data_IF_362502199199
#
_entry.id   IF_362502199199
#
_cell.length_a   1.000
_cell.length_b   1.000
_cell.length_c   1.000
_cell.angle_alpha   90.00
_cell.angle_beta   90.00
_cell.angle_gamma   90.00
#
_symmetry.space_group_name_H-M   'P 1'
#
loop_
_entity.id
_entity.type
_entity.pdbx_description
1 polymer ?
#
# COMPACT_ATOMS: atom_id res chain seq x y z
N UNK A 1 -20.64 -42.91 -29.06
CA UNK A 1 -21.20 -43.50 -28.27
C UNK A 1 -20.25 -43.70 -27.03
N UNK A 2 -20.43 -42.45 -25.74
CA UNK A 2 -19.65 -42.76 -24.84
C UNK A 2 -20.37 -42.93 -23.49
N UNK A 3 -19.98 -43.88 -22.84
CA UNK A 3 -21.09 -44.85 -21.91
C UNK A 3 -20.45 -43.77 -20.68
N UNK A 4 -20.99 -42.49 -19.88
CA UNK A 4 -21.32 -41.99 -18.75
C UNK A 4 -21.68 -43.26 -17.43
N UNK A 5 -21.28 -43.20 -16.53
CA UNK A 5 -21.95 -43.98 -14.94
C UNK A 5 -22.96 -43.46 -14.67
N UNK A 6 -24.25 -43.99 -14.92
CA UNK A 6 -25.05 -44.13 -13.97
C UNK A 6 -25.11 -43.24 -12.71
N UNK A 7 -24.54 -42.59 -12.19
CA UNK A 7 -24.74 -42.84 -10.47
C UNK A 7 -23.75 -41.26 -9.76
N UNK A 8 -23.88 -40.30 -11.00
CA UNK A 8 -23.79 -38.62 -10.08
C UNK A 8 -24.77 -38.43 -9.36
N UNK A 9 -24.71 -38.21 -8.16
CA UNK A 9 -25.71 -37.49 -7.51
C UNK A 9 -26.15 -35.94 -7.90
N UNK A 10 -27.47 -35.16 -8.23
CA UNK A 10 -27.91 -34.48 -8.81
C UNK A 10 -27.36 -32.95 -8.36
N UNK A 11 -26.50 -33.32 -7.20
CA UNK A 11 -26.06 -31.60 -6.58
C UNK A 11 -24.53 -31.77 -7.23
N UNK A 12 -23.94 -32.75 -7.68
CA UNK A 12 -22.70 -32.77 -8.46
C UNK A 12 -22.27 -32.39 -9.63
N UNK A 13 -23.52 -32.32 -10.77
CA UNK A 13 -23.97 -31.98 -12.08
C UNK A 13 -24.05 -30.58 -11.91
N UNK A 14 -25.06 -29.85 -10.75
CA UNK A 14 -25.69 -28.72 -10.50
C UNK A 14 -24.28 -27.94 -10.26
N UNK A 15 -23.39 -28.15 -9.03
CA UNK A 15 -22.30 -27.53 -9.34
C UNK A 15 -21.60 -27.25 -10.42
N UNK A 16 -21.11 -28.21 -10.88
CA UNK A 16 -20.04 -28.47 -12.32
C UNK A 16 -20.80 -27.25 -13.27
N UNK A 17 -21.97 -27.43 -13.31
CA UNK A 17 -23.10 -26.85 -14.35
C UNK A 17 -22.61 -24.79 -13.79
N UNK A 18 -22.89 -24.45 -12.58
CA UNK A 18 -22.56 -23.44 -12.03
C UNK A 18 -20.73 -23.18 -12.11
N UNK A 19 -20.42 -23.85 -12.27
CA UNK A 19 -19.35 -23.64 -12.51
C UNK A 19 -18.74 -23.48 -13.40
N UNK A 20 -18.87 -24.01 -14.23
CA UNK A 20 -18.77 -23.82 -16.03
C UNK A 20 -19.61 -22.51 -16.22
N UNK A 21 -20.70 -21.98 -15.82
CA UNK A 21 -21.44 -20.55 -16.00
C UNK A 21 -20.15 -20.05 -15.73
N UNK A 22 -19.89 -20.03 -14.70
CA UNK A 22 -18.85 -18.20 -14.11
C UNK A 22 -17.44 -18.58 -14.57
N UNK A 23 -17.21 -19.80 -15.50
CA UNK A 23 -15.70 -19.71 -16.19
C UNK A 23 -16.38 -18.91 -17.50
N UNK A 24 -17.57 -19.33 -17.98
CA UNK A 24 -17.79 -18.84 -19.40
C UNK A 24 -18.25 -17.45 -19.19
N UNK A 25 -18.89 -16.83 -18.19
CA UNK A 25 -19.01 -15.12 -17.58
C UNK A 25 -16.98 -14.86 -17.85
N UNK A 26 -16.83 -15.41 -16.67
CA UNK A 26 -15.50 -14.91 -16.95
C UNK A 26 -14.80 -14.64 -18.00
N UNK A 27 -14.83 -15.32 -18.96
CA UNK A 27 -14.01 -15.45 -20.56
C UNK A 27 -14.33 -14.49 -21.19
N UNK A 28 -16.13 -14.97 -20.76
CA UNK A 28 -17.18 -13.55 -21.99
C UNK A 28 -16.34 -12.06 -21.84
N UNK A 29 -15.91 -11.90 -20.17
CA UNK A 29 -15.40 -10.36 -20.06
C UNK A 29 -14.40 -9.69 -19.68
N UNK A 30 -13.53 -11.29 -19.74
CA UNK A 30 -11.98 -10.60 -19.83
C UNK A 30 -11.38 -10.76 -20.96
N UNK A 31 -12.03 -10.67 -21.98
CA UNK A 31 -11.28 -11.03 -23.69
C UNK A 31 -11.20 -9.98 -23.80
N UNK A 32 -12.54 -9.22 -23.72
CA UNK A 32 -12.22 -7.95 -24.23
C UNK A 32 -11.43 -6.56 -23.71
N UNK A 33 -11.26 -6.94 -22.63
CA UNK A 33 -10.42 -6.07 -21.57
C UNK A 33 -8.72 -6.60 -22.14
N UNK A 34 -8.15 -7.81 -22.32
CA UNK A 34 -7.21 -8.24 -22.97
C UNK A 34 -7.07 -7.37 -24.29
N UNK A 35 -7.98 -7.68 -25.04
CA UNK A 35 -7.80 -7.00 -26.57
C UNK A 35 -7.62 -5.79 -26.76
N UNK A 36 -8.43 -4.98 -25.72
CA UNK A 36 -8.17 -3.05 -25.79
C UNK A 36 -6.61 -2.99 -25.39
N UNK A 37 -5.89 -3.80 -24.67
CA UNK A 37 -4.15 -3.34 -23.99
C UNK A 37 -3.62 -3.43 -25.29
N UNK A 38 -3.54 -4.25 -26.18
CA UNK A 38 -2.27 -4.39 -27.13
C UNK A 38 -1.93 -3.39 -28.36
N UNK A 39 -3.62 -2.28 -28.28
CA UNK A 39 -3.16 -1.28 -29.56
C UNK A 39 -2.97 -0.02 -28.91
N UNK A 40 -2.38 0.06 -27.47
CA UNK A 40 -2.55 1.59 -27.06
C UNK A 40 -1.41 2.08 -26.64
N UNK A 41 -0.06 1.58 -27.21
CA UNK A 41 1.23 1.89 -26.77
C UNK A 41 2.23 2.31 -27.90
N UNK A 42 1.60 2.44 -29.19
CA UNK A 42 1.99 3.32 -30.22
C UNK A 42 1.74 4.45 -30.92
N UNK A 43 1.75 5.58 -30.32
CA UNK A 43 1.56 6.58 -31.20
C UNK A 43 1.13 7.84 -29.47
N UNK A 44 2.14 8.59 -29.13
CA UNK A 44 1.56 9.91 -28.44
C UNK A 44 2.62 10.97 -28.91
N UNK A 45 2.19 11.15 -30.01
CA UNK A 45 1.84 12.56 -31.04
C UNK A 45 0.45 13.10 -31.49
N UNK A 46 -0.14 14.44 -31.15
CA UNK A 46 -1.30 14.90 -31.42
C UNK A 46 -2.68 14.41 -31.06
N UNK A 47 -2.89 15.46 -29.88
CA UNK A 47 -4.43 15.61 -30.48
C UNK A 47 -4.70 16.87 -29.26
N UNK A 48 -4.91 17.39 -29.74
CA UNK A 48 -5.42 19.26 -29.31
C UNK A 48 -6.44 19.05 -29.38
N UNK A 49 -7.53 18.62 -29.41
CA UNK A 49 -9.28 18.81 -29.44
C UNK A 49 -10.02 18.36 -28.83
N UNK A 50 -11.03 18.90 -28.36
CA UNK A 50 -12.28 18.11 -27.18
C UNK A 50 -13.39 17.64 -28.58
N UNK A 51 -13.63 16.05 -28.30
CA UNK A 51 -15.23 15.89 -28.37
C UNK A 51 -14.86 14.35 -28.33
N UNK A 52 -15.42 13.30 -27.59
CA UNK A 52 -15.88 12.22 -27.30
C UNK A 52 -14.83 11.02 -26.65
N UNK A 53 -14.69 11.12 -25.26
CA UNK A 53 -14.58 9.90 -24.49
C UNK A 53 -15.58 9.41 -24.12
N UNK A 54 -16.36 8.43 -24.70
CA UNK A 54 -17.00 7.41 -24.48
C UNK A 54 -16.36 6.68 -23.26
N UNK A 55 -17.22 6.47 -21.73
CA UNK A 55 -16.80 5.91 -20.66
C UNK A 55 -17.20 4.29 -20.71
N UNK A 56 -16.52 3.93 -20.56
CA UNK A 56 -16.90 2.20 -20.76
C UNK A 56 -18.17 1.56 -19.61
N UNK A 57 -19.00 0.79 -20.06
CA UNK A 57 -19.92 0.34 -18.99
C UNK A 57 -19.07 0.27 -17.54
N UNK A 58 -20.10 0.91 -16.62
CA UNK A 58 -19.71 0.41 -15.05
C UNK A 58 -20.31 -0.84 -14.98
N UNK A 59 -19.59 -1.67 -14.15
CA UNK A 59 -19.75 -3.24 -13.60
C UNK A 59 -21.19 -2.88 -12.45
N UNK A 60 -21.82 -3.74 -12.90
CA UNK A 60 -23.03 -3.52 -11.85
C UNK A 60 -22.92 -4.37 -10.62
N UNK A 61 -22.64 -3.46 -9.26
CA UNK A 61 -22.33 -3.81 -8.24
C UNK A 61 -22.77 -4.79 -7.46
N UNK A 62 -23.97 -4.93 -8.26
CA UNK A 62 -25.20 -5.96 -7.53
C UNK A 62 -24.61 -7.34 -7.99
N UNK A 63 -24.45 -7.63 -8.71
CA UNK A 63 -24.11 -9.03 -9.38
C UNK A 63 -22.74 -9.50 -9.19
N UNK A 64 -21.75 -8.75 -8.35
CA UNK A 64 -20.66 -8.77 -8.53
C UNK A 64 -20.82 -9.11 -6.81
N UNK A 65 -20.98 -8.64 -5.57
CA UNK A 65 -21.61 -8.63 -4.61
C UNK A 65 -22.26 -9.67 -4.03
N UNK A 66 -23.07 -10.48 -4.89
CA UNK A 66 -23.43 -11.92 -4.59
C UNK A 66 -22.56 -13.21 -5.03
N UNK A 67 -22.16 -12.75 -5.68
CA UNK A 67 -20.76 -13.70 -6.05
C UNK A 67 -19.78 -13.96 -4.61
N UNK A 68 -19.72 -12.59 -4.77
CA UNK A 68 -18.67 -12.65 -2.96
C UNK A 68 -18.86 -13.29 -1.83
N UNK A 69 -20.42 -13.30 -1.60
CA UNK A 69 -20.69 -14.04 -0.34
C UNK A 69 -21.37 -15.19 -0.86
N UNK A 70 -21.26 -15.66 -2.23
CA UNK A 70 -21.33 -17.27 -1.89
C UNK A 70 -19.65 -17.76 -1.86
N UNK A 71 -18.99 -17.17 -2.59
CA UNK A 71 -17.19 -17.59 -1.98
C UNK A 71 -16.92 -17.84 -0.61
N UNK A 72 -17.32 -16.72 -0.02
CA UNK A 72 -17.42 -16.40 1.65
C UNK A 72 -17.83 -17.43 2.71
N UNK A 73 -18.73 -17.97 1.74
CA UNK A 73 -19.91 -19.08 2.48
C UNK A 73 -19.19 -20.34 2.23
N UNK A 74 -18.72 -20.41 1.37
CA UNK A 74 -18.41 -22.00 0.69
C UNK A 74 -17.16 -21.88 1.35
N UNK A 75 -15.90 -20.96 1.33
CA UNK A 75 -15.18 -21.52 1.95
C UNK A 75 -14.90 -21.64 3.66
N UNK A 76 -15.92 -20.84 4.26
CA UNK A 76 -16.28 -21.12 5.74
C UNK A 76 -17.14 -22.71 6.08
N UNK A 77 -17.73 -22.89 4.72
CA UNK A 77 -18.59 -24.05 5.41
C UNK A 77 -17.13 -24.92 4.82
N UNK A 78 -16.55 -25.27 4.40
CA UNK A 78 -15.19 -26.09 3.68
C UNK A 78 -14.57 -26.66 4.78
N UNK A 79 -14.44 -25.50 5.65
CA UNK A 79 -13.39 -25.08 6.99
C UNK A 79 -13.85 -26.29 8.59
N UNK A 80 -15.10 -26.27 8.04
CA UNK A 80 -15.91 -27.55 9.22
C UNK A 80 -15.98 -28.44 8.84
N UNK A 81 -15.76 -29.21 7.93
CA UNK A 81 -15.64 -30.24 7.56
C UNK A 81 -14.36 -31.33 7.50
N UNK A 82 -13.00 -30.65 8.22
CA UNK A 82 -11.73 -31.27 8.47
C UNK A 82 -12.22 -31.87 9.73
N UNK A 83 -12.75 -33.21 9.89
CA UNK A 83 -12.78 -33.76 11.26
C UNK A 83 -11.66 -34.95 10.70
N UNK A 84 -10.25 -34.14 12.11
CA UNK A 84 -9.10 -34.63 12.93
C UNK A 84 -9.27 -35.96 13.37
N UNK A 85 -9.25 -37.37 12.73
CA UNK A 85 -9.32 -38.29 13.51
C UNK A 85 -8.31 -38.23 14.24
N UNK A 86 -9.09 -38.98 15.87
CA UNK A 86 -7.89 -38.72 16.82
C UNK A 86 -7.14 -40.15 16.74
N UNK A 87 -5.86 -39.72 16.29
CA UNK A 87 -4.53 -41.34 16.45
C UNK A 87 -5.25 -41.48 18.04
N UNK A 88 -5.99 -42.07 18.61
CA UNK A 88 -5.76 -42.87 20.01
C UNK A 88 -4.19 -43.68 19.84
N UNK A 89 -3.10 -43.54 20.50
CA UNK A 89 -1.98 -43.88 20.68
C UNK A 89 -2.03 -44.72 22.20
N UNK A 90 -2.46 -45.85 22.19
CA UNK A 90 -2.71 -46.52 23.87
C UNK A 90 -1.33 -46.85 24.47
N UNK A 91 -1.65 -45.76 25.97
CA UNK A 91 -0.66 -46.20 26.61
C UNK A 91 0.50 -47.50 27.12
N UNK A 92 1.31 -47.92 27.10
CA UNK A 92 2.16 -48.87 27.21
C UNK A 92 2.87 -48.59 28.47
N UNK A 93 2.73 -48.42 29.55
CA UNK A 93 3.48 -48.39 31.04
C UNK A 93 4.71 -49.49 30.68
N UNK A 94 5.57 -49.25 30.73
CA UNK A 94 6.84 -50.02 30.72
C UNK A 94 7.94 -49.56 31.48
N UNK A 95 8.54 -50.17 32.52
CA UNK A 95 10.07 -49.72 33.01
C UNK A 95 11.33 -50.67 32.66
N UNK A 96 12.45 -49.62 32.97
CA UNK A 96 13.63 -50.38 33.26
C UNK A 96 14.55 -50.33 31.58
N UNK A 97 15.59 -50.59 31.91
CA UNK A 97 16.53 -49.56 32.19
C UNK A 97 17.98 -49.00 31.76
N UNK A 98 18.40 -48.10 32.03
CA UNK A 98 20.10 -47.43 31.33
C UNK A 98 21.13 -48.09 30.91
N UNK A 99 21.56 -48.37 29.08
CA UNK A 99 22.34 -48.81 28.79
C UNK A 99 22.11 -47.27 27.22
N UNK A 100 23.40 -46.75 27.11
CA UNK A 100 24.50 -46.72 26.61
C UNK A 100 24.87 -47.46 25.01
N UNK A 101 25.49 -46.37 24.07
CA UNK A 101 26.09 -46.76 22.84
C UNK A 101 25.02 -47.30 22.03
N UNK A 102 24.67 -46.13 20.81
CA UNK A 102 24.14 -46.53 19.86
C UNK A 102 24.09 -45.33 18.97
N UNK A 103 25.07 -44.96 17.80
CA UNK A 103 25.09 -44.52 16.79
C UNK A 103 24.03 -44.33 16.28
N UNK A 104 23.26 -43.47 16.32
CA UNK A 104 21.82 -43.63 14.96
C UNK A 104 21.70 -42.12 14.50
N UNK A 105 22.23 -41.89 13.67
CA UNK A 105 22.20 -40.90 12.81
C UNK A 105 20.97 -40.46 12.16
N UNK A 106 19.95 -40.68 12.58
CA UNK A 106 18.28 -40.20 12.21
C UNK A 106 18.36 -39.50 11.81
N UNK A 107 18.51 -39.02 10.60
CA UNK A 107 18.71 -37.57 9.57
C UNK A 107 16.70 -37.62 9.22
N UNK A 108 16.25 -36.90 9.90
CA UNK A 108 14.41 -36.35 9.90
C UNK A 108 15.00 -35.80 8.34
N UNK A 109 14.55 -36.17 7.17
CA UNK A 109 14.54 -35.15 6.05
C UNK A 109 13.44 -34.69 5.98
N UNK A 110 13.59 -33.33 6.89
CA UNK A 110 13.05 -32.45 6.68
C UNK A 110 11.94 -32.09 5.63
N UNK A 111 11.11 -32.35 5.04
CA UNK A 111 10.30 -32.59 3.80
C UNK A 111 9.75 -30.85 3.69
N UNK A 112 11.03 -30.21 2.88
CA UNK A 112 10.56 -29.01 2.92
C UNK A 112 9.73 -28.69 1.70
N UNK A 113 8.37 -28.88 2.40
CA UNK A 113 7.24 -28.47 1.90
C UNK A 113 7.02 -27.10 0.68
N UNK A 114 7.12 -27.59 -0.54
CA UNK A 114 7.23 -26.87 -1.60
C UNK A 114 5.85 -25.60 -1.37
N UNK A 115 7.16 -24.37 -1.67
CA UNK A 115 6.22 -22.89 -1.49
C UNK A 115 4.61 -22.97 -2.88
N UNK A 116 3.83 -22.73 -2.76
CA UNK A 116 2.76 -22.62 -4.03
C UNK A 116 3.53 -21.34 -4.80
N UNK A 117 3.04 -21.45 -6.27
CA UNK A 117 3.59 -20.48 -7.11
C UNK A 117 2.95 -19.24 -6.69
N UNK A 118 1.86 -18.92 -5.89
CA UNK A 118 1.46 -17.52 -5.92
C UNK A 118 1.86 -17.34 -4.13
N UNK A 119 2.32 -17.90 -3.59
CA UNK A 119 2.89 -17.43 -2.72
C UNK A 119 4.87 -17.20 -2.84
N UNK A 120 5.00 -17.58 -3.83
CA UNK A 120 5.96 -17.04 -4.09
C UNK A 120 5.94 -16.09 -4.95
N UNK A 121 5.03 -15.76 -5.65
CA UNK A 121 4.87 -14.14 -6.62
C UNK A 121 4.60 -13.36 -5.68
N UNK A 122 3.73 -13.98 -4.49
CA UNK A 122 3.56 -12.89 -3.63
C UNK A 122 4.35 -12.24 -3.10
N UNK A 123 5.45 -13.33 -2.26
CA UNK A 123 6.65 -13.21 -1.63
C UNK A 123 7.86 -12.25 -2.35
N UNK A 124 8.15 -12.34 -3.77
CA UNK A 124 8.61 -11.65 -4.86
C UNK A 124 8.42 -10.13 -4.98
N UNK A 125 6.92 -9.59 -4.59
CA UNK A 125 6.97 -8.77 -5.08
C UNK A 125 6.86 -7.90 -3.33
N UNK A 126 7.22 -9.00 -2.27
CA UNK A 126 6.68 -7.98 -0.93
C UNK A 126 8.56 -7.90 -1.07
N UNK A 127 9.42 -8.46 -1.56
CA UNK A 127 10.81 -8.56 -1.48
C UNK A 127 11.50 -7.16 -2.39
N UNK A 128 10.72 -6.51 -2.81
CA UNK A 128 10.61 -5.59 -4.15
C UNK A 128 10.63 -4.50 -3.50
N UNK A 129 9.51 -4.69 -2.15
CA UNK A 129 9.18 -3.18 -1.82
C UNK A 129 9.77 -3.20 -0.05
N UNK A 130 10.26 -4.29 0.19
CA UNK A 130 11.34 -4.37 1.35
C UNK A 130 12.53 -3.75 0.57
N UNK A 131 12.80 -3.48 -0.42
CA UNK A 131 14.56 -3.35 -1.04
C UNK A 131 14.67 -1.97 -0.77
N UNK A 132 13.57 -1.24 -1.35
CA UNK A 132 13.52 0.46 -0.77
C UNK A 132 13.81 0.99 0.51
N UNK A 133 14.71 1.77 0.60
CA UNK A 133 15.31 2.56 1.82
C UNK A 133 13.78 3.85 3.03
N UNK A 134 13.99 3.79 3.76
CA UNK A 134 13.36 5.04 3.83
C UNK A 134 13.63 6.45 3.21
N UNK A 135 14.90 6.58 3.10
CA UNK A 135 15.12 7.66 2.28
C UNK A 135 14.43 7.21 0.77
N UNK A 136 14.17 6.60 0.14
CA UNK A 136 12.97 6.29 -1.28
C UNK A 136 11.85 6.71 -0.76
N UNK A 137 11.73 6.36 0.53
CA UNK A 137 9.89 6.61 0.76
C UNK A 137 9.50 8.21 0.96
N UNK A 138 10.60 8.14 1.65
CA UNK A 138 10.84 10.10 2.03
C UNK A 138 10.80 10.70 0.54
N UNK A 139 11.45 10.46 -0.89
CA UNK A 139 10.67 11.17 -1.69
C UNK A 139 10.21 10.53 -2.63
N UNK A 140 8.94 10.10 -2.06
CA UNK A 140 7.58 10.36 -2.96
C UNK A 140 7.22 11.32 -2.63
N UNK A 141 6.60 11.92 -3.39
CA UNK A 141 5.70 13.18 -3.45
C UNK A 141 4.50 13.04 -2.86
N UNK A 142 4.08 11.75 -3.37
CA UNK A 142 2.61 11.48 -2.99
C UNK A 142 2.50 11.27 -1.65
N UNK A 143 1.65 11.75 -0.68
CA UNK A 143 1.71 11.20 0.70
C UNK A 143 1.05 10.21 0.52
N UNK A 144 -0.05 9.88 -0.14
CA UNK A 144 -0.81 8.66 -0.09
C UNK A 144 -0.22 7.64 -0.25
N UNK A 145 0.74 7.98 -1.41
CA UNK A 145 1.45 6.77 -1.77
C UNK A 145 2.49 6.20 -0.76
N UNK A 146 3.19 7.11 -0.44
CA UNK A 146 3.89 7.40 0.97
C UNK A 146 3.80 6.41 1.95
N UNK A 147 2.21 6.52 2.18
CA UNK A 147 1.71 5.99 3.31
C UNK A 147 1.10 4.51 2.92
N UNK A 148 1.09 4.16 1.72
CA UNK A 148 1.29 2.94 1.51
C UNK A 148 2.42 2.04 1.13
N UNK A 149 3.42 2.70 1.44
CA UNK A 149 5.20 2.12 1.09
C UNK A 149 5.24 1.76 3.02
N UNK A 150 4.93 2.89 3.59
CA UNK A 150 5.16 2.63 5.05
C UNK A 150 4.15 1.67 5.53
N UNK A 151 3.03 2.00 5.35
CA UNK A 151 2.30 0.64 5.40
C UNK A 151 2.49 -0.95 5.13
N UNK A 152 3.04 -0.89 4.13
CA UNK A 152 3.74 -1.92 3.53
C UNK A 152 4.86 -2.55 4.52
N UNK A 153 6.14 -1.60 4.84
CA UNK A 153 6.99 -1.77 5.54
C UNK A 153 7.28 -1.91 6.70
N UNK A 154 6.34 -1.52 7.71
CA UNK A 154 5.21 -1.78 8.79
C UNK A 154 4.89 -3.20 8.95
N UNK A 155 4.38 -3.80 7.95
CA UNK A 155 3.71 -5.07 7.86
C UNK A 155 5.04 -6.54 7.76
N UNK A 156 6.16 -5.44 7.19
CA UNK A 156 7.27 -6.44 7.24
C UNK A 156 7.82 -7.03 9.21
N UNK A 157 7.64 -6.26 9.50
CA UNK A 157 7.87 -6.44 11.04
C UNK A 157 6.88 -7.30 11.67
N UNK A 158 5.63 -7.15 11.53
CA UNK A 158 4.71 -8.12 11.81
C UNK A 158 4.17 -9.45 11.30
N UNK A 159 4.53 -10.31 11.61
CA UNK A 159 4.51 -11.82 11.03
C UNK A 159 3.12 -12.25 10.87
N UNK A 160 2.07 -11.65 11.63
CA UNK A 160 0.74 -12.36 11.21
C UNK A 160 0.35 -11.62 10.27
N UNK A 161 0.88 -10.32 10.43
CA UNK A 161 -0.08 -9.51 9.19
C UNK A 161 0.34 -9.94 8.14
N UNK A 162 2.08 -10.06 7.63
CA UNK A 162 2.19 -10.51 6.65
C UNK A 162 1.77 -11.85 6.18
N UNK A 163 1.80 -12.68 6.40
CA UNK A 163 1.30 -14.26 6.89
C UNK A 163 -0.65 -14.48 6.51
N UNK A 164 -1.30 -13.41 7.06
CA UNK A 164 -2.85 -13.21 6.99
C UNK A 164 -2.66 -12.61 5.20
N UNK A 165 -2.08 -11.41 5.08
CA UNK A 165 -2.00 -10.91 3.39
C UNK A 165 -1.45 -12.17 2.43
N UNK A 166 -0.90 -13.34 2.77
CA UNK A 166 0.15 -13.89 1.66
C UNK A 166 -1.24 -15.25 1.79
N UNK A 167 -1.79 -15.95 3.10
CA UNK A 167 -2.93 -16.42 2.99
C UNK A 167 -4.34 -16.06 2.40
N UNK A 168 -4.67 -14.61 2.28
CA UNK A 168 -5.17 -14.04 1.48
C UNK A 168 -5.16 -13.45 -0.43
N UNK A 169 -3.73 -13.48 -0.44
CA UNK A 169 -3.08 -13.55 -1.68
C UNK A 169 -3.96 -15.23 -2.41
N UNK A 170 -3.31 -16.12 -1.94
CA UNK A 170 -3.53 -17.28 -2.64
C UNK A 170 -5.56 -17.54 -2.55
N UNK A 171 -5.62 -17.32 -1.61
CA UNK A 171 -7.19 -17.82 -1.64
C UNK A 171 -8.45 -16.85 -1.81
N UNK A 172 -7.92 -15.53 -2.27
CA UNK A 172 -9.01 -14.47 -2.60
C UNK A 172 -8.39 -13.80 -4.08
N UNK A 173 -9.08 -14.90 -5.17
CA UNK A 173 -9.15 -13.92 -6.43
C UNK A 173 -9.00 -12.30 -6.87
N UNK A 174 -9.79 -11.57 -6.52
CA UNK A 174 -10.55 -10.44 -6.74
C UNK A 174 -8.93 -9.77 -5.84
N UNK A 175 -8.62 -10.26 -4.63
CA UNK A 175 -7.53 -9.43 -3.97
C UNK A 175 -6.64 -9.08 -4.89
N UNK A 176 -6.23 -10.69 -5.34
CA UNK A 176 -4.90 -10.82 -6.06
C UNK A 176 -4.73 -10.18 -7.44
N UNK A 177 -6.07 -9.60 -7.60
CA UNK A 177 -6.05 -8.79 -9.48
C UNK A 177 -5.98 -7.20 -8.76
N UNK A 178 -6.49 -7.07 -7.50
CA UNK A 178 -6.29 -5.54 -7.44
C UNK A 178 -4.78 -5.46 -6.62
N UNK A 179 -4.45 -6.31 -5.37
CA UNK A 179 -2.70 -6.31 -5.18
C UNK A 179 -1.84 -5.67 -6.54
N UNK A 180 -1.81 -7.26 -7.96
CA UNK A 180 -1.46 -6.97 -8.99
C UNK A 180 -1.35 -5.55 -9.22
N UNK A 181 -2.13 -4.69 -9.70
CA UNK A 181 -2.63 -3.71 -9.75
C UNK A 181 -2.03 -2.46 -9.08
N UNK A 182 -2.43 -2.56 -7.86
CA UNK A 182 -1.57 -1.47 -6.94
C UNK A 182 0.03 -1.79 -6.79
N UNK A 183 0.20 -3.13 -6.52
CA UNK A 183 1.85 -3.12 -7.11
C UNK A 183 2.30 -2.65 -7.98
N UNK A 184 1.90 -2.56 -9.24
CA UNK A 184 2.27 -2.20 -10.61
C UNK A 184 2.77 -1.12 -10.50
N UNK A 185 1.42 -0.09 -9.85
CA UNK A 185 1.47 1.50 -9.54
C UNK A 185 2.33 1.87 -8.92
N UNK A 186 2.38 1.60 -7.51
CA UNK A 186 3.38 1.41 -6.69
C UNK A 186 4.65 1.74 -7.27
N UNK A 187 5.31 0.25 -7.83
CA UNK A 187 6.36 0.34 -8.03
C UNK A 187 7.04 1.14 -9.01
N UNK A 188 6.21 1.39 -10.41
CA UNK A 188 6.46 2.86 -11.35
C UNK A 188 6.27 3.71 -10.08
N UNK A 189 5.66 4.38 -9.30
CA UNK A 189 5.60 5.58 -8.78
C UNK A 189 7.01 6.19 -8.63
N UNK A 190 7.41 4.85 -7.38
CA UNK A 190 8.72 4.36 -6.82
C UNK A 190 9.81 5.07 -7.88
N UNK A 191 10.23 3.89 -9.04
CA UNK A 191 11.47 4.11 -9.96
C UNK A 191 11.29 5.43 -10.33
N UNK A 192 9.96 5.95 -10.67
CA UNK A 192 10.16 7.27 -11.36
C UNK A 192 10.36 8.72 -10.32
N UNK A 193 10.29 8.07 -9.01
CA UNK A 193 10.37 9.23 -7.97
C UNK A 193 12.30 9.27 -7.70
N UNK A 194 12.65 8.12 -7.32
CA UNK A 194 13.88 8.01 -6.91
C UNK A 194 14.37 8.15 -8.67
N UNK A 195 14.11 7.98 -9.29
CA UNK A 195 15.13 8.38 -10.94
C UNK A 195 14.89 9.95 -11.10
N UNK A 196 14.17 10.85 -10.61
CA UNK A 196 13.81 12.01 -10.46
C UNK A 196 14.39 12.54 -9.72
N UNK A 197 14.06 12.67 -8.39
CA UNK A 197 15.31 12.83 -7.55
C UNK A 197 16.95 12.88 -7.95
N UNK A 198 17.24 11.84 -8.25
CA UNK A 198 18.87 11.01 -8.78
C UNK A 198 19.15 12.12 -10.01
N UNK A 199 18.04 12.75 -10.77
CA UNK A 199 18.67 13.60 -11.80
C UNK A 199 18.53 15.07 -11.02
N UNK A 200 17.45 15.08 -10.56
CA UNK A 200 17.54 16.90 -9.83
C UNK A 200 18.56 17.15 -8.73
N UNK A 201 18.82 16.26 -8.55
CA UNK A 201 20.36 16.10 -7.05
C UNK A 201 21.64 16.37 -7.85
N UNK A 202 21.71 15.89 -9.07
CA UNK A 202 22.36 16.04 -9.78
C UNK A 202 22.86 17.26 -10.90
N UNK A 203 21.70 17.99 -11.45
CA UNK A 203 21.64 18.73 -11.61
C UNK A 203 22.00 20.04 -10.58
N UNK A 204 21.45 19.97 -9.90
CA UNK A 204 21.77 21.13 -8.53
C UNK A 204 23.04 21.15 -8.11
N UNK A 205 23.82 19.77 -7.77
CA UNK A 205 25.12 19.81 -8.01
C UNK A 205 26.12 20.60 -8.52
N UNK A 206 25.98 20.17 -10.33
CA UNK A 206 26.26 20.90 -11.48
C UNK A 206 26.78 22.41 -10.98
N UNK A 207 24.99 23.07 -10.65
CA UNK A 207 24.21 23.93 -10.90
C UNK A 207 24.86 25.26 -9.63
N UNK A 208 24.85 24.61 -8.41
CA UNK A 208 25.07 25.49 -6.96
C UNK A 208 26.50 24.80 -6.42
N UNK A 209 27.46 23.74 -7.00
CA UNK A 209 28.37 23.45 -5.88
C UNK A 209 28.11 22.47 -4.91
N UNK A 210 26.92 22.94 -4.45
CA UNK A 210 26.74 21.83 -3.58
C UNK A 210 26.96 20.46 -3.15
N UNK A 211 27.13 19.71 -2.18
CA UNK A 211 27.52 17.86 -2.25
C UNK A 211 25.86 17.63 -2.53
N UNK A 212 25.80 16.28 -3.57
CA UNK A 212 24.89 15.30 -3.69
C UNK A 212 24.06 15.24 -2.60
N UNK A 213 24.78 14.84 -1.09
CA UNK A 213 24.10 14.29 0.35
C UNK A 213 23.52 15.73 0.33
N UNK A 214 24.29 16.67 0.64
CA UNK A 214 23.35 18.48 1.29
C UNK A 214 21.89 18.51 0.39
N UNK A 215 21.97 18.23 -1.11
CA UNK A 215 20.63 18.84 -1.57
C UNK A 215 19.92 17.37 -1.71
N UNK A 216 20.53 16.32 -0.78
CA UNK A 216 19.59 14.94 -1.19
C UNK A 216 18.90 15.32 0.34
N UNK A 217 19.46 15.91 1.07
CA UNK A 217 18.92 15.75 2.71
C UNK A 217 18.15 17.36 2.82
N UNK A 218 18.36 17.98 1.60
CA UNK A 218 17.16 19.48 1.83
C UNK A 218 15.89 18.77 0.58
N UNK A 219 16.28 18.27 -0.04
CA UNK A 219 14.98 17.71 -0.92
C UNK A 219 13.70 16.85 0.28
N UNK A 220 14.23 16.06 0.92
CA UNK A 220 13.08 15.31 2.54
C UNK A 220 12.55 16.37 2.86
N UNK A 221 13.12 17.45 3.41
CA UNK A 221 13.16 18.13 4.27
C UNK A 221 12.10 19.43 3.22
N UNK A 222 12.02 19.95 2.20
CA UNK A 222 11.40 20.12 0.99
C UNK A 222 9.97 19.63 0.86
N UNK A 223 10.09 18.35 0.49
CA UNK A 223 8.89 17.48 0.53
C UNK A 223 7.98 17.32 1.84
N UNK A 224 8.37 17.85 3.43
CA UNK A 224 7.78 18.02 4.22
C UNK A 224 6.92 19.02 4.57
N UNK A 225 7.75 20.04 3.99
CA UNK A 225 6.42 21.31 4.54
C UNK A 225 6.05 21.73 2.77
N UNK A 226 6.35 21.52 1.58
CA UNK A 226 5.58 21.84 0.32
C UNK A 226 4.03 20.92 0.81
N UNK A 227 2.68 22.36 0.25
CA UNK A 227 1.52 22.05 0.46
C UNK A 227 1.28 20.40 -0.11
N UNK A 228 1.09 19.80 1.29
CA UNK A 228 -0.32 18.60 0.75
C UNK A 228 -1.56 19.08 0.21
N UNK A 229 -1.88 20.04 -0.31
CA UNK A 229 -2.64 20.73 -0.39
C UNK A 229 -2.95 20.55 -2.38
N UNK A 230 -1.88 20.83 -2.77
CA UNK A 230 -2.14 20.96 -4.50
C UNK A 230 -2.14 19.75 -4.65
N UNK A 231 -2.70 19.10 -5.97
CA UNK A 231 -2.24 18.06 -6.61
C UNK A 231 -1.64 17.74 -7.48
N UNK A 232 -0.49 18.52 -7.89
CA UNK A 232 1.14 18.67 -8.04
C UNK A 232 1.62 18.83 -6.86
N UNK A 233 2.01 17.61 -6.04
CA UNK A 233 2.91 17.13 -4.69
C UNK A 233 4.39 17.59 -5.53
N UNK A 234 5.37 17.93 -4.41
CA UNK A 234 6.68 18.64 -4.76
C UNK A 234 6.54 20.09 -5.78
N UNK A 235 5.54 20.77 -5.76
CA UNK A 235 5.02 22.24 -6.33
C UNK A 235 4.91 23.06 -4.47
N UNK A 236 5.40 24.19 -4.84
CA UNK A 236 5.22 25.08 -3.24
C UNK A 236 4.82 26.20 -3.53
N UNK A 237 3.77 26.16 -3.75
CA UNK A 237 2.83 27.76 -4.14
C UNK A 237 3.31 28.69 -3.34
N UNK A 238 3.95 30.27 -3.80
CA UNK A 238 4.31 31.16 -3.17
C UNK A 238 3.15 32.43 -1.89
N UNK A 239 1.90 32.13 -2.31
CA UNK A 239 1.17 32.34 -1.48
C UNK A 239 1.21 31.72 -0.11
N UNK A 240 0.61 30.44 -0.64
CA UNK A 240 1.12 29.42 1.06
C UNK A 240 2.34 29.77 1.56
N UNK A 241 3.55 29.46 0.94
CA UNK A 241 5.24 30.00 1.53
C UNK A 241 5.03 31.18 2.42
N UNK A 242 4.10 32.32 2.29
CA UNK A 242 3.87 33.63 2.82
C UNK A 242 2.72 33.87 3.86
N UNK A 243 2.06 32.65 3.61
CA UNK A 243 0.79 32.99 4.52
C UNK A 243 1.20 31.44 5.65
N UNK A 244 1.90 31.02 5.16
CA UNK A 244 2.82 30.18 6.55
C UNK A 244 3.47 30.82 7.50
N UNK A 245 4.02 31.73 7.22
CA UNK A 245 5.57 32.56 7.70
C UNK A 245 6.30 31.55 7.62
N UNK A 246 6.74 30.85 6.85
CA UNK A 246 7.67 30.07 5.98
C UNK A 246 9.18 31.10 5.60
N UNK A 247 8.24 32.04 4.65
CA UNK A 247 9.09 33.05 4.04
C UNK A 247 9.95 34.18 5.08
N UNK A 248 8.84 34.43 5.89
CA UNK A 248 9.32 35.67 7.05
C UNK A 248 10.51 34.90 7.80
N UNK A 249 10.67 33.46 8.32
CA UNK A 249 12.07 32.73 9.38
C UNK A 249 12.68 32.66 8.04
N UNK A 250 12.89 32.13 6.59
CA UNK A 250 14.07 32.52 6.17
C UNK A 250 14.16 33.52 6.03
N UNK A 251 13.52 34.56 5.29
CA UNK A 251 13.87 35.56 5.45
C UNK A 251 14.74 36.68 6.46
N UNK A 252 14.17 36.44 7.67
CA UNK A 252 14.90 36.22 8.75
C UNK A 252 16.34 35.95 8.94
N UNK A 253 16.32 34.58 8.86
CA UNK A 253 17.33 33.90 8.95
C UNK A 253 18.79 34.08 8.06
N UNK A 254 18.38 34.25 6.80
CA UNK A 254 19.25 35.22 5.77
C UNK A 254 19.66 36.37 5.82
N UNK A 255 19.04 36.97 6.97
CA UNK A 255 19.39 38.73 6.98
C UNK A 255 18.79 39.32 6.27
N UNK A 256 17.67 39.12 5.87
CA UNK A 256 16.66 40.20 4.84
C UNK A 256 15.64 40.97 5.99
N UNK A 257 15.91 42.22 5.65
CA UNK A 257 14.57 43.03 6.29
C UNK A 257 13.34 43.11 6.05
N UNK A 258 13.25 42.52 4.81
CA UNK A 258 11.64 42.22 4.71
C UNK A 258 11.30 41.26 3.64
N UNK A 259 10.66 40.48 3.62
CA UNK A 259 9.69 39.20 3.00
C UNK A 259 9.77 39.73 1.55
N UNK A 260 9.25 40.44 1.35
CA UNK A 260 9.11 40.95 -0.54
C UNK A 260 10.32 40.89 -0.70
N UNK A 261 11.16 41.43 -0.57
CA UNK A 261 13.22 41.84 -1.30
C UNK A 261 13.67 40.06 -1.17
N UNK A 262 13.33 39.10 -0.17
CA UNK A 262 13.91 37.79 -0.14
C UNK A 262 12.49 37.06 -1.17
N UNK A 263 11.44 37.50 -1.39
CA UNK A 263 10.70 36.74 -2.19
C UNK A 263 11.09 37.16 -3.68
N UNK A 264 11.50 38.27 -3.95
CA UNK A 264 11.82 38.53 -5.20
C UNK A 264 13.09 38.39 -5.55
N UNK A 265 14.03 38.10 -4.99
CA UNK A 265 15.09 37.51 -5.26
C UNK A 265 15.39 36.10 -5.19
N UNK A 266 14.19 35.10 -4.52
CA UNK A 266 14.49 33.58 -4.43
C UNK A 266 13.51 33.47 -5.84
N UNK A 267 12.84 34.57 -6.79
CA UNK A 267 11.84 33.97 -7.52
C UNK A 267 12.03 35.43 -8.50
N UNK A 268 12.58 35.28 -9.21
CA UNK A 268 13.51 36.58 -9.82
C UNK A 268 12.31 36.68 -11.20
N UNK A 269 12.09 35.65 -11.21
CA UNK A 269 10.48 35.78 -12.76
C UNK A 269 9.60 36.32 -12.27
N UNK A 270 9.18 35.70 -10.90
CA UNK A 270 8.03 36.25 -10.26
C UNK A 270 6.96 35.71 -10.50
N UNK A 271 7.12 34.29 -10.79
CA UNK A 271 6.28 32.49 -10.72
C UNK A 271 5.78 32.97 -9.35
N UNK A 272 4.22 32.10 -9.33
CA UNK A 272 3.44 31.76 -8.46
C UNK A 272 3.69 30.41 -7.77
N UNK A 273 4.62 29.48 -8.06
CA UNK A 273 4.93 28.18 -7.57
C UNK A 273 6.45 27.80 -7.60
N UNK A 274 6.91 27.50 -6.87
CA UNK A 274 8.32 26.99 -6.89
C UNK A 274 8.46 25.39 -6.88
N UNK A 275 8.95 24.78 -7.27
CA UNK A 275 9.08 23.25 -7.38
C UNK A 275 10.51 23.01 -6.66
N UNK A 276 10.95 22.28 -6.42
CA UNK A 276 12.61 21.74 -5.54
C UNK A 276 13.27 22.61 -5.86
N UNK A 277 13.89 22.00 -7.34
CA UNK A 277 14.98 23.15 -8.04
C UNK A 277 14.69 24.52 -8.29
N UNK A 278 13.81 24.93 -8.49
CA UNK A 278 13.57 26.40 -8.24
C UNK A 278 14.18 27.15 -6.94
N UNK A 279 13.44 26.28 -6.06
CA UNK A 279 13.37 26.69 -4.41
C UNK A 279 15.03 26.48 -4.40
N UNK A 280 15.79 25.78 -4.62
CA UNK A 280 16.79 25.46 -4.15
C UNK A 280 17.91 26.80 -4.82
N UNK A 281 17.73 26.52 -5.88
CA UNK A 281 18.47 27.52 -6.68
C UNK A 281 18.21 28.91 -6.32
N UNK A 282 17.39 29.30 -5.93
CA UNK A 282 16.49 31.12 -5.10
C UNK A 282 17.51 30.94 -4.04
N UNK A 283 17.63 30.00 -3.05
CA UNK A 283 18.14 29.90 -1.79
C UNK A 283 19.60 30.16 -2.04
N UNK A 284 20.05 29.84 -3.08
CA UNK A 284 21.57 29.63 -3.28
C UNK A 284 22.01 30.89 -3.72
N UNK A 285 20.94 31.52 -4.57
CA UNK A 285 21.43 32.76 -5.42
C UNK A 285 21.25 33.73 -3.84
N UNK A 286 20.43 33.89 -3.11
CA UNK A 286 20.47 34.51 -1.67
C UNK A 286 21.25 34.59 -0.49
N UNK A 287 21.99 33.17 -0.20
CA UNK A 287 23.05 32.73 0.43
C UNK A 287 24.30 33.51 -0.26
N UNK A 288 24.44 33.73 -1.88
CA UNK A 288 25.38 34.17 -2.25
C UNK A 288 25.74 35.52 -2.26
N UNK A 289 24.86 36.75 -2.99
CA UNK A 289 24.95 37.50 -3.50
C UNK A 289 25.01 38.68 -2.14
N UNK A 290 24.73 38.25 -0.85
CA UNK A 290 24.97 39.19 -0.46
C UNK A 290 26.08 38.99 1.32
N UNK A 291 27.01 38.46 0.88
CA UNK A 291 28.01 37.38 1.89
C UNK A 291 27.70 37.71 3.10
N UNK A 292 25.81 37.49 3.30
CA UNK A 292 25.47 36.61 4.47
C UNK A 292 26.17 35.28 5.43
N UNK A 293 26.19 34.57 4.56
CA UNK A 293 26.59 32.86 4.35
C UNK A 293 28.09 32.56 4.00
N UNK A 294 28.64 33.65 4.97
CA UNK A 294 30.01 33.85 5.33
C UNK A 294 31.16 32.35 5.96
N UNK A 295 30.66 31.68 6.41
CA UNK A 295 31.20 30.32 6.85
C UNK A 295 30.59 29.12 6.99
N UNK A 296 29.36 29.22 7.29
CA UNK A 296 28.84 27.50 7.45
C UNK A 296 26.85 27.31 7.41
N UNK A 297 26.63 28.34 6.34
CA UNK A 297 25.25 28.13 5.90
C UNK A 297 24.62 26.63 5.32
N UNK A 298 24.84 25.93 6.36
CA UNK A 298 23.92 24.45 6.20
C UNK A 298 22.36 24.33 5.57
N UNK A 299 22.14 24.72 4.27
CA UNK A 299 20.76 24.66 3.86
C UNK A 299 19.83 23.94 4.64
N UNK A 300 20.31 22.32 4.76
CA UNK A 300 19.76 21.48 5.14
C UNK A 300 18.68 21.42 6.76
N UNK A 301 20.02 22.39 7.50
CA UNK A 301 19.57 22.82 8.95
C UNK A 301 19.13 24.01 9.13
N UNK A 302 18.71 24.52 7.95
CA UNK A 302 18.10 26.39 7.97
C UNK A 302 16.69 25.61 7.40
N UNK A 303 16.52 24.37 6.21
CA UNK A 303 15.07 24.09 6.48
C UNK A 303 14.49 23.31 7.37
N UNK A 304 15.48 22.62 8.40
CA UNK A 304 14.60 21.56 9.25
C UNK A 304 14.15 22.75 10.44
N UNK A 305 14.80 23.45 10.53
CA UNK A 305 14.04 24.92 11.39
C UNK A 305 12.99 25.96 10.83
N UNK A 306 12.86 25.59 9.42
CA UNK A 306 11.55 26.15 8.74
C UNK A 306 10.33 25.20 9.55
N UNK A 307 11.11 24.19 9.01
CA UNK A 307 9.85 22.99 9.59
C UNK A 307 9.44 22.51 10.55
N UNK A 308 10.49 22.86 12.20
CA UNK A 308 10.13 22.94 13.27
C UNK A 308 8.77 24.45 13.61
N UNK A 309 9.27 25.20 12.65
CA UNK A 309 8.55 26.68 12.73
C UNK A 309 6.95 26.25 12.05
N UNK A 310 6.71 25.47 11.15
CA UNK A 310 5.63 25.36 10.69
C UNK A 310 4.47 24.75 11.09
N UNK A 311 3.03 25.66 11.72
CA UNK A 311 2.29 24.93 12.26
C UNK A 311 1.65 24.05 10.97
N UNK A 312 1.17 22.57 11.17
CA UNK A 312 0.83 22.03 9.93
C UNK A 312 -1.04 22.16 9.59
N UNK A 313 -0.82 22.96 8.07
CA UNK A 313 -1.91 23.45 7.71
C UNK A 313 -2.79 22.37 7.47
N UNK A 314 -4.33 22.44 7.56
CA UNK A 314 -5.45 21.62 7.32
C UNK A 314 -5.31 21.20 6.03
N UNK A 315 -5.26 19.34 5.83
CA UNK A 315 -5.06 18.68 4.85
C UNK A 315 -6.90 18.92 4.07
N UNK A 316 -6.83 19.35 2.85
CA UNK A 316 -7.67 19.37 1.93
C UNK A 316 -9.24 18.29 2.56
N UNK A 317 -10.16 18.92 2.80
CA UNK A 317 -11.38 18.32 3.31
C UNK A 317 -11.39 16.80 2.30
N UNK A 318 -11.80 15.57 2.96
CA UNK A 318 -12.35 14.38 2.36
C UNK A 318 -13.64 14.96 1.86
N UNK A 319 -13.88 14.10 0.65
CA UNK A 319 -14.97 14.32 -0.05
C UNK A 319 -16.45 13.74 0.71
N UNK A 320 -17.65 14.12 1.00
CA UNK A 320 -18.49 13.27 1.13
C UNK A 320 -18.57 11.89 0.98
N UNK A 321 -18.54 11.62 0.05
CA UNK A 321 -17.97 10.40 -0.31
C UNK A 321 -17.12 9.18 0.67
N UNK A 322 -15.66 10.04 0.38
CA UNK A 322 -14.81 9.54 1.33
C UNK A 322 -14.64 9.14 2.87
N UNK A 323 -15.61 10.64 3.03
CA UNK A 323 -16.21 10.39 4.52
C UNK A 323 -16.60 9.00 4.87
N UNK A 324 -17.43 8.88 3.87
CA UNK A 324 -18.46 7.76 4.20
C UNK A 324 -17.87 6.22 4.32
N UNK A 325 -17.11 6.21 3.41
CA UNK A 325 -15.65 5.14 3.15
C UNK A 325 -14.95 5.32 4.38
N UNK A 326 -15.09 6.22 4.84
CA UNK A 326 -13.30 6.48 6.26
C UNK A 326 -14.09 6.10 7.53
N UNK A 327 -15.84 6.96 7.38
CA UNK A 327 -16.71 6.13 8.92
C UNK A 327 -16.72 4.56 8.49
N UNK A 328 -17.23 4.03 7.27
CA UNK A 328 -17.49 2.69 7.47
C UNK A 328 -15.93 1.89 7.84
N UNK A 329 -14.92 2.58 7.52
CA UNK A 329 -13.33 1.84 7.78
C UNK A 329 -13.57 1.50 9.50
N UNK A 330 -13.12 2.66 9.66
CA UNK A 330 -13.31 2.80 11.14
C UNK A 330 -14.31 2.02 12.03
N UNK A 331 -15.24 1.86 11.40
CA UNK A 331 -16.56 0.73 12.59
C UNK A 331 -16.42 -0.47 12.16
N UNK A 332 -14.96 -0.82 10.96
CA UNK A 332 -14.66 -1.83 11.48
C UNK A 332 -13.58 -2.16 11.86
N UNK A 333 -12.60 -1.55 12.29
CA UNK A 333 -11.61 -1.25 13.58
C UNK A 333 -12.06 -1.41 15.07
N UNK A 334 -13.70 -0.56 15.15
CA UNK A 334 -14.06 -0.90 16.41
C UNK A 334 -14.77 -2.22 16.80
N UNK A 335 -15.01 -2.62 15.80
CA UNK A 335 -15.15 -4.26 15.89
C UNK A 335 -14.18 -5.47 15.97
N UNK A 336 -13.28 -4.89 15.47
CA UNK A 336 -11.88 -5.88 16.19
C UNK A 336 -11.44 -6.02 17.24
N UNK A 337 -11.54 -4.55 17.75
CA UNK A 337 -11.26 -4.09 19.08
C UNK A 337 -11.88 -5.33 20.30
N UNK A 338 -12.81 -4.66 19.71
CA UNK A 338 -14.28 -6.01 20.42
C UNK A 338 -13.92 -7.56 20.03
N UNK A 339 -13.56 -7.99 19.24
CA UNK A 339 -12.69 -9.48 19.15
C UNK A 339 -11.47 -10.00 19.47
N UNK A 340 -10.82 -9.03 20.32
CA UNK A 340 -9.71 -9.94 20.72
C UNK A 340 -9.64 -11.03 21.20
N UNK A 341 -10.91 -11.08 22.29
CA UNK A 341 -10.78 -12.19 23.23
C UNK A 341 -11.84 -13.14 22.80
N UNK A 342 -11.97 -13.28 21.08
CA UNK A 342 -12.96 -13.94 20.90
C UNK A 342 -12.06 -14.71 19.03
N UNK A 343 -10.57 -14.94 19.49
CA UNK A 343 -10.03 -15.56 18.40
C UNK A 343 -9.60 -17.31 18.70
N UNK A 344 -10.34 -18.28 18.20
CA UNK A 344 -10.50 -19.77 18.24
C UNK A 344 -8.88 -20.03 18.80
N UNK A 345 -8.89 -21.25 19.37
CA UNK A 345 -7.11 -21.84 19.36
C UNK A 345 -6.63 -22.87 18.55
N UNK A 346 -8.31 -23.17 17.15
CA UNK A 346 -7.71 -23.63 16.42
C UNK A 346 -6.81 -23.12 15.33
N UNK A 347 -6.61 -24.14 14.60
CA UNK A 347 -5.77 -23.77 13.12
C UNK A 347 -7.43 -23.21 11.71
N UNK A 348 -7.06 -22.53 10.81
CA UNK A 348 -7.78 -22.01 9.78
C UNK A 348 -7.97 -20.96 9.09
N UNK A 349 -8.19 -21.19 7.81
CA UNK A 349 -7.35 -19.96 7.07
C UNK A 349 -8.36 -18.69 7.52
N UNK A 350 -9.59 -18.63 7.86
CA UNK A 350 -10.30 -17.41 8.35
C UNK A 350 -9.71 -17.07 9.59
N UNK A 351 -9.01 -18.03 10.85
CA UNK A 351 -8.85 -17.87 12.03
C UNK A 351 -7.52 -17.10 11.73
N UNK A 352 -6.35 -17.42 11.03
CA UNK A 352 -5.09 -16.91 10.75
C UNK A 352 -5.19 -15.67 10.29
N UNK A 353 -6.15 -15.42 9.02
CA UNK A 353 -7.10 -14.13 8.27
C UNK A 353 -7.17 -13.26 9.81
N UNK A 354 -8.30 -13.69 10.73
CA UNK A 354 -8.33 -12.78 11.97
C UNK A 354 -7.17 -12.37 12.93
N UNK A 355 -6.67 -13.25 13.21
CA UNK A 355 -5.01 -13.11 14.20
C UNK A 355 -4.23 -12.11 13.28
N UNK A 356 -4.22 -11.95 12.07
CA UNK A 356 -3.57 -11.04 11.21
C UNK A 356 -4.40 -9.40 10.82
N UNK A 357 -5.07 -9.88 11.32
CA UNK A 357 -6.68 -8.33 11.21
C UNK A 357 -6.37 -7.92 12.93
N UNK A 358 -6.37 -8.43 13.99
CA UNK A 358 -6.47 -8.16 14.63
C UNK A 358 -4.82 -7.34 15.24
N UNK A 359 -4.02 -7.64 14.34
CA UNK A 359 -2.70 -7.74 14.71
C UNK A 359 -2.51 -6.15 14.15
N UNK A 360 -2.76 -6.51 12.91
CA UNK A 360 -2.43 -5.36 11.78
C UNK A 360 -3.39 -3.89 12.23
N UNK A 361 -4.73 -4.52 13.31
CA UNK A 361 -5.19 -3.47 13.22
C UNK A 361 -4.51 -2.01 14.58
N UNK A 362 -3.51 -2.86 15.50
CA UNK A 362 -2.44 -2.29 16.15
C UNK A 362 -1.47 -1.53 16.10
N UNK A 363 -1.25 -1.27 14.61
CA UNK A 363 -0.11 -0.81 13.45
C UNK A 363 -0.70 0.31 13.28
N UNK A 364 -0.60 1.06 13.82
CA UNK A 364 -1.33 2.83 12.76
C UNK A 364 -0.72 2.79 11.52
N UNK A 365 0.37 2.81 11.10
CA UNK A 365 1.45 2.31 9.88
C UNK A 365 0.15 1.41 8.82
N UNK A 366 0.33 0.80 9.34
CA UNK A 366 -0.62 -0.34 8.58
C UNK A 366 -2.00 -0.09 8.22
N UNK A 367 -2.68 0.26 9.52
CA UNK A 367 -3.80 1.23 9.21
C UNK A 367 -4.22 2.23 8.48
N UNK A 368 -3.27 3.05 8.87
CA UNK A 368 -3.33 4.03 7.13
C UNK A 368 -3.17 4.02 6.15
N UNK A 369 -2.25 2.71 5.53
CA UNK A 369 -2.28 2.22 4.31
C UNK A 369 -3.27 1.64 3.95
N UNK A 370 -4.36 0.59 4.64
CA UNK A 370 -5.34 -0.19 4.52
C UNK A 370 -6.66 0.74 4.52
N UNK A 371 -6.60 1.92 5.31
CA UNK A 371 -7.61 3.11 5.45
C UNK A 371 -7.69 3.47 3.61
N UNK A 372 -6.03 3.98 3.49
CA UNK A 372 -6.07 4.63 2.17
C UNK A 372 -6.71 4.16 0.84
N UNK A 373 -6.44 2.33 0.76
CA UNK A 373 -6.33 1.44 -0.39
C UNK A 373 -8.49 1.03 -0.19
N UNK A 374 -8.69 1.29 0.95
CA UNK A 374 -10.43 1.02 1.31
C UNK A 374 -10.93 2.09 0.82
N UNK A 375 -10.40 3.44 1.12
CA UNK A 375 -11.41 4.58 0.82
C UNK A 375 -11.26 4.94 -1.02
N UNK A 376 -10.25 4.50 -1.37
CA UNK A 376 -9.76 5.30 -3.14
C UNK A 376 -10.24 4.25 -4.14
N UNK A 377 -9.42 3.01 -3.00
CA UNK A 377 -9.53 1.31 -4.55
C UNK A 377 -11.49 1.05 -4.58
N UNK A 378 -12.05 0.57 -5.33
CA UNK A 378 -13.64 0.12 -5.00
C UNK A 378 -13.13 -1.54 -5.07
N UNK A 379 -11.97 -2.01 -6.09
CA UNK A 379 -12.16 -3.76 -5.61
C UNK A 379 -11.60 -3.65 -4.43
N UNK A 380 -10.68 -3.23 -3.75
CA UNK A 380 -10.24 -3.37 -2.42
C UNK A 380 -11.38 -3.23 -1.34
N UNK A 381 -12.25 -2.08 -1.81
CA UNK A 381 -12.71 -2.05 -0.33
C UNK A 381 -13.86 -3.00 -0.85
N UNK A 382 -14.44 -3.86 -1.71
CA UNK A 382 -15.22 -4.88 -2.21
C UNK A 382 -14.60 -5.98 -1.38
N UNK A 383 -13.14 -6.26 -1.77
CA UNK A 383 -12.44 -7.65 -1.36
C UNK A 383 -12.21 -7.58 0.74
N UNK A 384 -12.13 -5.73 1.10
CA UNK A 384 -11.83 -5.63 2.54
C UNK A 384 -13.29 -6.53 3.26
N UNK A 385 -14.56 -5.69 2.59
CA UNK A 385 -15.73 -5.90 3.10
C UNK A 385 -16.11 -7.18 2.93
N UNK A 386 -15.72 -8.24 2.23
CA UNK A 386 -15.65 -9.90 2.20
C UNK A 386 -14.87 -10.33 3.09
N UNK A 387 -13.71 -9.70 3.52
CA UNK A 387 -12.69 -10.46 4.54
C UNK A 387 -13.48 -10.17 6.24
N UNK A 388 -14.17 -9.15 5.85
CA UNK A 388 -14.49 -8.35 7.05
C UNK A 388 -15.96 -9.18 7.60
N UNK A 389 -16.38 -9.82 6.49
CA UNK A 389 -17.55 -10.70 6.77
C UNK A 389 -16.83 -11.92 6.81
N UNK A 390 -16.21 -12.75 6.54
CA UNK A 390 -15.50 -13.91 6.39
C UNK A 390 -15.02 -14.32 7.98
N UNK A 391 -14.29 -13.21 8.50
CA UNK A 391 -13.94 -12.75 9.99
C UNK A 391 -14.70 -12.75 10.98
N UNK A 392 -15.93 -12.45 10.63
CA UNK A 392 -16.91 -12.25 11.09
C UNK A 392 -17.79 -13.02 11.67
N UNK A 393 -17.67 -14.11 10.81
CA UNK A 393 -18.54 -15.61 11.04
C UNK A 393 -17.83 -16.64 11.70
N UNK A 394 -16.65 -15.92 11.41
CA UNK A 394 -15.86 -17.22 12.75
C UNK A 394 -16.03 -16.59 13.76
N UNK A 395 -15.83 -15.53 14.21
CA UNK A 395 -15.48 -15.08 15.97
C UNK A 395 -17.65 -15.34 15.63
N UNK A 396 -18.71 -15.27 15.00
CA UNK A 396 -19.94 -15.83 15.41
C UNK A 396 -19.97 -17.11 15.76
N UNK A 397 -19.14 -17.91 15.39
CA UNK A 397 -18.93 -19.60 15.80
C UNK A 397 -18.69 -19.33 17.52
N UNK A 398 -17.66 -18.46 17.61
CA UNK A 398 -16.80 -18.69 19.20
C UNK A 398 -17.70 -18.50 20.16
N UNK A 399 -18.93 -17.72 19.82
CA UNK A 399 -20.05 -16.76 20.94
C UNK A 399 -21.14 -17.73 20.99
N UNK A 400 -21.23 -19.47 20.28
CA UNK A 400 -22.41 -19.81 19.92
C UNK A 400 -21.75 -21.30 20.94
#
# INVERSE_FOLDING_TARGET
>A
MFLLPSTMSGNVFLRLASFLAVVLLLIAFLVPVLSFRSNALSKSRWCRHDQYCRRPPLVDQTTFGSFLKHQVVSTAASATTATIEPLVGENQTSSVPLTDDGDGNHVTASTSATKSKLLLEFEEKMNVFYSYTEEDIACIANRRDRALFEGVAASRDEPLVYRAFAVLFEELFILRVAGRAIYKRLKNGMDASIQHRKEQVERLAVSTGLSEEEIAASWTSFLEFAPKVVKNEGILPLNYFRDTGMAETLADKMGYSDVDSFLQKLVPNGRRQLNFEQFMMGLHACAVDDDLCTLECDLSNLLQQVIEGVQALPSTPPSAKQLKHEKRYAEMLDSFDKWKDMVPDTDGFWVEVLRGCLQGAQNPRVVEALKIVYVDDTNMRLAGNAIFLGVRAVVAMVRK
#
